data_IF_684121618509
#
_entry.id   IF_684121618509
#
_cell.length_a   1.000
_cell.length_b   1.000
_cell.length_c   1.000
_cell.angle_alpha   90.00
_cell.angle_beta   90.00
_cell.angle_gamma   90.00
#
_symmetry.space_group_name_H-M   'P 1'
#
loop_
_entity.id
_entity.type
_entity.pdbx_description
1 polymer ?
#
# COMPACT_ATOMS: atom_id res chain seq x y z
N UNK A 1 -2.86 -16.24 -15.71
CA UNK A 1 -1.76 -15.54 -15.50
C UNK A 1 -1.44 -15.73 -14.01
N UNK A 2 -0.38 -15.77 -13.10
CA UNK A 2 -0.40 -15.56 -11.74
C UNK A 2 -0.15 -13.97 -11.30
N UNK A 3 -0.74 -13.84 -10.49
CA UNK A 3 -0.70 -12.18 -10.15
C UNK A 3 0.09 -11.84 -8.85
N UNK A 4 1.10 -10.70 -9.03
CA UNK A 4 1.32 -10.31 -7.93
C UNK A 4 0.79 -8.76 -7.50
N UNK A 5 0.39 -9.33 -6.39
CA UNK A 5 -0.44 -7.48 -5.64
C UNK A 5 0.09 -6.67 -4.72
N UNK A 6 0.75 -5.80 -4.80
CA UNK A 6 1.58 -5.03 -4.07
C UNK A 6 0.72 -3.68 -3.30
N UNK A 7 1.09 -3.88 -2.11
CA UNK A 7 0.94 -2.72 -1.37
C UNK A 7 2.04 -1.55 -1.96
N UNK A 8 1.16 0.10 -1.74
CA UNK A 8 1.84 1.20 -2.42
C UNK A 8 2.71 1.61 -1.43
N UNK A 9 2.91 2.22 -0.58
CA UNK A 9 2.71 3.12 0.56
C UNK A 9 3.56 2.36 1.21
N UNK A 10 4.88 2.66 1.49
CA UNK A 10 6.12 2.09 2.56
C UNK A 10 6.19 0.71 1.49
N UNK A 11 5.70 0.19 0.64
CA UNK A 11 6.10 -1.21 -0.07
C UNK A 11 6.96 -0.49 -1.15
N UNK A 12 6.57 -0.10 -1.95
CA UNK A 12 7.23 -0.14 -3.49
C UNK A 12 8.26 1.40 -3.28
N UNK A 13 7.89 1.81 -1.93
CA UNK A 13 8.72 3.71 -1.83
C UNK A 13 8.57 3.71 -0.37
N UNK A 14 9.71 4.17 -0.26
CA UNK A 14 9.83 5.17 0.98
C UNK A 14 10.01 6.37 1.30
N UNK A 15 9.47 7.15 1.64
CA UNK A 15 9.41 8.47 1.79
C UNK A 15 8.46 9.52 2.89
N UNK A 16 8.47 10.77 2.84
CA UNK A 16 8.25 11.69 3.86
C UNK A 16 6.67 11.92 3.83
N UNK A 17 6.10 11.16 2.50
CA UNK A 17 4.81 11.87 2.33
C UNK A 17 4.17 11.77 3.58
N UNK A 18 4.20 10.74 4.10
CA UNK A 18 3.02 10.10 5.50
C UNK A 18 3.43 11.04 6.15
N UNK A 19 4.72 11.54 6.87
CA UNK A 19 5.04 12.85 7.53
C UNK A 19 3.90 14.12 7.28
N UNK A 20 4.05 14.54 6.00
CA UNK A 20 3.51 15.87 5.57
C UNK A 20 1.73 15.74 5.62
N UNK A 21 1.34 14.64 5.29
CA UNK A 21 0.22 13.98 4.97
C UNK A 21 -0.56 14.28 6.69
N UNK A 22 -0.20 13.91 7.24
CA UNK A 22 -0.52 14.11 9.28
C UNK A 22 -0.26 15.55 9.26
N UNK A 23 0.62 15.92 8.93
CA UNK A 23 1.08 17.67 9.59
C UNK A 23 -0.33 18.34 8.58
N UNK A 24 -0.65 17.87 7.04
CA UNK A 24 -2.02 18.54 6.56
C UNK A 24 -3.06 18.20 7.26
N UNK A 25 -3.03 17.29 8.06
CA UNK A 25 -4.46 16.53 8.78
C UNK A 25 -4.16 17.58 9.72
N UNK A 26 -3.41 17.63 10.58
CA UNK A 26 -3.33 18.77 12.02
C UNK A 26 -3.99 19.77 12.11
N UNK A 27 -3.20 20.79 10.43
CA UNK A 27 -3.67 21.46 10.27
C UNK A 27 -4.89 21.94 9.67
N UNK A 28 -5.83 21.13 8.53
CA UNK A 28 -6.67 21.05 8.80
C UNK A 28 -7.47 21.12 10.01
N UNK A 29 -7.40 20.43 11.13
CA UNK A 29 -8.06 20.07 12.09
C UNK A 29 -8.26 21.20 12.58
N UNK A 30 -7.36 22.13 12.73
CA UNK A 30 -7.08 23.47 13.61
C UNK A 30 -7.54 23.37 15.03
N UNK A 31 -8.93 23.57 15.40
CA UNK A 31 -9.03 23.42 17.03
C UNK A 31 -9.30 22.03 17.40
N UNK A 32 -9.30 21.23 16.42
CA UNK A 32 -9.76 19.27 16.92
C UNK A 32 -8.51 18.51 16.84
N UNK A 33 -7.19 19.26 16.85
CA UNK A 33 -6.19 18.20 16.76
C UNK A 33 -5.80 17.83 18.00
N UNK A 34 -5.90 18.08 19.10
CA UNK A 34 -5.71 17.68 20.26
C UNK A 34 -6.33 16.33 20.45
N UNK A 35 -7.80 16.56 20.22
CA UNK A 35 -8.61 15.42 20.61
C UNK A 35 -8.29 14.49 18.82
N UNK A 36 -7.94 14.78 18.19
CA UNK A 36 -7.87 13.71 17.04
C UNK A 36 -6.29 12.83 17.42
N UNK A 37 -5.15 13.10 18.25
CA UNK A 37 -4.01 12.69 18.97
C UNK A 37 -4.60 11.86 19.80
N UNK A 38 -5.49 12.32 20.81
CA UNK A 38 -5.98 11.06 21.78
C UNK A 38 -6.90 10.31 20.67
N UNK A 39 -7.53 10.29 19.93
CA UNK A 39 -8.11 9.20 19.15
C UNK A 39 -7.39 8.23 18.20
N UNK A 40 -5.64 8.73 17.89
CA UNK A 40 -5.07 8.16 17.35
C UNK A 40 -4.42 6.85 17.81
N UNK A 41 -4.32 7.93 19.14
CA UNK A 41 -4.19 6.21 20.30
C UNK A 41 -4.32 4.69 20.10
N UNK A 42 -5.75 5.05 19.81
CA UNK A 42 -6.95 3.85 19.82
C UNK A 42 -7.67 3.18 18.23
N UNK A 43 -7.37 4.41 17.37
CA UNK A 43 -8.30 3.95 15.71
C UNK A 43 -7.08 4.37 15.05
N UNK A 44 -7.56 4.18 14.10
CA UNK A 44 -6.66 4.06 12.45
C UNK A 44 -7.11 5.55 11.91
N UNK A 45 -6.11 6.21 11.43
CA UNK A 45 -6.41 7.96 10.86
C UNK A 45 -7.92 8.02 10.49
N UNK A 46 -8.35 6.78 9.21
CA UNK A 46 -9.57 8.06 8.68
C UNK A 46 -11.12 7.59 10.21
N UNK A 47 -10.52 6.61 11.01
CA UNK A 47 -11.96 6.07 11.68
C UNK A 47 -11.55 7.52 13.01
N UNK A 48 -10.29 7.91 13.69
CA UNK A 48 -10.23 9.49 13.95
C UNK A 48 -10.83 10.29 13.38
N UNK A 49 -10.52 10.58 12.37
CA UNK A 49 -11.16 11.94 11.02
C UNK A 49 -12.76 11.94 11.06
N UNK A 50 -13.36 10.08 11.20
CA UNK A 50 -14.54 10.10 10.98
C UNK A 50 -15.48 10.35 12.20
N UNK A 51 -15.24 9.98 13.40
CA UNK A 51 -15.42 10.68 14.76
C UNK A 51 -15.52 12.14 15.14
N UNK A 52 -14.66 12.87 14.32
CA UNK A 52 -14.36 14.29 13.85
C UNK A 52 -15.42 14.82 12.99
N UNK A 53 -16.18 14.12 12.02
CA UNK A 53 -16.67 14.64 11.66
C UNK A 53 -16.00 14.77 10.01
N UNK A 54 -15.10 14.83 9.72
CA UNK A 54 -14.44 14.51 8.56
C UNK A 54 -14.70 13.09 7.69
N UNK A 55 -15.20 13.51 7.02
CA UNK A 55 -15.59 12.48 5.89
C UNK A 55 -14.47 11.87 4.99
N UNK A 56 -14.83 10.74 4.02
CA UNK A 56 -13.40 9.95 3.27
C UNK A 56 -13.44 11.09 2.42
N UNK A 57 -14.09 12.06 1.68
CA UNK A 57 -13.90 13.15 0.08
C UNK A 57 -12.99 14.35 0.90
N UNK A 58 -13.38 14.49 2.36
CA UNK A 58 -12.54 15.84 2.63
C UNK A 58 -11.27 14.77 3.31
N UNK A 59 -11.35 13.80 3.77
CA UNK A 59 -10.09 13.05 3.74
C UNK A 59 -9.18 13.08 2.92
N UNK A 60 -9.88 12.51 1.98
CA UNK A 60 -8.66 12.04 0.52
C UNK A 60 -8.72 13.79 0.27
N UNK A 61 -9.21 14.80 -0.26
CA UNK A 61 -8.96 16.19 -0.59
C UNK A 61 -7.69 16.79 0.04
N UNK A 62 -7.98 16.89 1.34
CA UNK A 62 -6.47 17.23 2.11
C UNK A 62 -5.73 16.28 1.78
N UNK A 63 -5.43 15.59 1.87
CA UNK A 63 -4.07 14.14 1.29
C UNK A 63 -3.57 14.47 -0.09
N UNK A 64 -4.53 15.01 -1.03
CA UNK A 64 -4.03 14.77 -2.59
C UNK A 64 -3.68 16.27 -2.33
N UNK A 65 -4.26 16.71 -1.54
CA UNK A 65 -3.13 18.86 -1.74
C UNK A 65 -1.63 18.53 -1.26
N UNK A 66 -1.49 17.48 -0.56
CA UNK A 66 0.10 17.47 -0.15
C UNK A 66 0.91 16.75 -1.72
N UNK A 67 2.09 17.60 -1.72
CA UNK A 67 2.81 17.73 -2.63
C UNK A 67 3.59 16.43 -2.97
N UNK A 68 3.56 15.71 -3.59
CA UNK A 68 4.07 13.97 -3.80
C UNK A 68 5.59 14.26 -4.64
N UNK A 69 6.16 14.43 -3.82
CA UNK A 69 8.05 14.38 -3.81
C UNK A 69 8.50 13.40 -3.64
N UNK A 70 8.04 12.40 -4.81
CA UNK A 70 8.84 11.16 -5.34
C UNK A 70 9.73 11.72 -6.73
N UNK A 71 10.87 10.79 -6.69
CA UNK A 71 11.58 10.62 -7.65
C UNK A 71 11.24 9.09 -8.86
N UNK A 72 11.76 9.41 -10.03
CA UNK A 72 12.15 8.33 -11.00
C UNK A 72 12.80 7.30 -10.22
N UNK A 73 12.62 5.84 -10.19
CA UNK A 73 13.37 4.44 -9.61
C UNK A 73 13.42 3.56 -10.32
N UNK A 74 14.56 4.10 -11.28
CA UNK A 74 15.66 3.05 -12.17
C UNK A 74 15.73 1.41 -12.00
N UNK A 75 15.44 1.58 -10.48
CA UNK A 75 16.21 0.26 -10.17
C UNK A 75 15.12 -0.98 -9.80
N UNK A 76 13.47 -0.09 -9.41
CA UNK A 76 12.49 -0.69 -9.28
C UNK A 76 12.01 -0.77 -10.52
N UNK A 77 11.93 0.17 -11.79
CA UNK A 77 11.90 -0.38 -13.09
C UNK A 77 12.57 -1.25 -13.20
N UNK A 78 13.39 -1.80 -13.24
CA UNK A 78 13.94 -3.04 -13.71
C UNK A 78 13.53 -4.06 -13.29
N UNK A 79 13.53 -4.26 -11.83
CA UNK A 79 12.63 -5.24 -11.57
C UNK A 79 11.52 -5.52 -11.31
N UNK A 80 10.48 -4.94 -11.78
CA UNK A 80 9.31 -4.72 -11.93
C UNK A 80 9.50 -5.59 -13.73
N UNK A 81 9.77 -4.79 -14.01
CA UNK A 81 10.06 -5.04 -15.94
C UNK A 81 10.82 -6.50 -16.19
N UNK A 82 11.51 -7.02 -15.08
CA UNK A 82 12.05 -8.77 -15.29
C UNK A 82 10.60 -9.71 -14.60
N UNK A 83 9.92 -9.21 -13.63
CA UNK A 83 8.93 -9.78 -13.19
C UNK A 83 7.56 -10.10 -13.61
N UNK A 84 7.27 -8.86 -14.41
CA UNK A 84 6.04 -8.47 -15.32
C UNK A 84 6.28 -9.54 -16.32
N UNK A 85 7.71 -9.68 -17.05
CA UNK A 85 7.01 -11.36 -18.12
C UNK A 85 6.61 -12.62 -17.77
N UNK A 86 6.32 -12.43 -16.25
CA UNK A 86 5.76 -13.75 -15.98
C UNK A 86 4.34 -13.69 -15.39
N UNK A 87 4.08 -12.24 -14.55
CA UNK A 87 3.54 -12.25 -13.62
C UNK A 87 2.43 -10.98 -14.07
N UNK A 88 1.31 -11.27 -13.75
CA UNK A 88 0.20 -9.71 -13.59
C UNK A 88 0.45 -8.62 -12.90
N UNK A 89 0.91 -7.57 -12.35
CA UNK A 89 1.22 -6.50 -11.96
C UNK A 89 0.35 -5.84 -11.40
N UNK A 90 -0.05 -5.91 -9.84
CA UNK A 90 -1.41 -4.94 -9.57
C UNK A 90 -1.10 -4.58 -8.38
N UNK A 91 -1.51 -3.42 -8.47
CA UNK A 91 -1.36 -2.40 -7.15
C UNK A 91 -2.96 -2.36 -6.36
N UNK A 92 -2.83 -2.08 -4.95
CA UNK A 92 -3.73 -2.27 -3.99
C UNK A 92 -3.36 -0.92 -2.86
N UNK A 93 -4.20 -0.03 -2.82
CA UNK A 93 -3.56 1.07 -2.13
C UNK A 93 -5.36 1.48 -1.21
N UNK A 94 -4.58 1.82 0.39
CA UNK A 94 -5.83 2.69 0.34
C UNK A 94 -5.60 3.98 0.28
N UNK A 95 -5.13 4.53 -0.69
CA UNK A 95 -4.71 5.78 -0.76
C UNK A 95 -5.86 6.01 -2.11
N UNK A 96 -5.81 7.95 -2.28
CA UNK A 96 -7.18 8.17 -3.41
C UNK A 96 -6.58 7.57 -4.60
N UNK A 97 -7.07 7.66 -5.87
CA UNK A 97 -7.00 7.21 -6.84
C UNK A 97 -5.51 8.23 -7.18
N UNK A 98 -6.07 9.73 -7.15
CA UNK A 98 -4.75 11.03 -7.22
C UNK A 98 -3.63 9.90 -7.38
N UNK A 99 -3.58 10.04 -5.92
CA UNK A 99 -2.29 9.86 -5.11
C UNK A 99 -1.27 8.57 -5.46
N UNK A 100 -2.38 7.37 -5.90
CA UNK A 100 -1.74 6.17 -6.02
C UNK A 100 -1.42 6.31 -7.90
N UNK A 101 -2.43 6.90 -8.84
CA UNK A 101 -1.52 7.42 -10.03
C UNK A 101 -0.33 8.09 -9.90
N UNK A 102 -0.46 9.43 -9.01
CA UNK A 102 0.29 10.17 -9.22
C UNK A 102 2.11 9.50 -8.81
N UNK A 103 2.13 8.74 -7.66
CA UNK A 103 2.84 8.11 -7.26
C UNK A 103 3.35 6.74 -8.40
N UNK A 104 2.73 6.67 -8.72
CA UNK A 104 3.02 5.18 -10.03
C UNK A 104 3.87 5.67 -11.33
N UNK A 105 3.29 7.34 -11.40
CA UNK A 105 3.98 7.83 -12.71
C UNK A 105 4.94 8.64 -12.20
N UNK A 106 5.40 9.25 -11.31
CA UNK A 106 6.58 9.84 -10.66
C UNK A 106 7.61 8.37 -10.22
N UNK A 107 7.18 7.36 -10.05
CA UNK A 107 8.33 6.43 -10.31
C UNK A 107 8.89 6.01 -11.28
N UNK A 108 7.79 6.16 -12.58
CA UNK A 108 8.15 5.82 -13.68
C UNK A 108 7.86 4.49 -14.27
N UNK A 109 6.62 3.42 -13.17
CA UNK A 109 6.59 2.03 -13.25
C UNK A 109 4.84 2.02 -13.61
N UNK A 110 4.12 3.65 -13.96
CA UNK A 110 2.81 3.25 -14.22
C UNK A 110 2.27 2.31 -15.37
N UNK A 111 3.12 2.37 -16.40
CA UNK A 111 2.90 1.43 -17.32
C UNK A 111 3.43 0.19 -17.20
N UNK A 112 3.85 -0.47 -16.34
CA UNK A 112 4.21 -1.76 -16.06
C UNK A 112 3.46 -2.31 -15.46
N UNK A 113 2.16 -1.53 -14.44
CA UNK A 113 1.23 -1.91 -13.58
C UNK A 113 0.04 -2.37 -14.51
N UNK A 114 -0.42 -3.59 -14.75
CA UNK A 114 -1.36 -4.18 -15.54
C UNK A 114 -2.93 -3.41 -14.41
N UNK A 115 -3.12 -3.70 -13.13
CA UNK A 115 -4.23 -2.75 -12.80
C UNK A 115 -3.30 -1.76 -11.28
N UNK A 116 -4.79 -1.65 -10.89
CA UNK A 116 -4.49 -0.62 -9.79
C UNK A 116 -5.79 -0.54 -9.01
N UNK A 117 -6.08 -0.90 -7.93
CA UNK A 117 -7.11 -0.41 -6.82
C UNK A 117 -6.61 0.70 -5.75
N UNK A 118 -7.57 1.55 -5.88
CA UNK A 118 -7.56 2.55 -4.47
C UNK A 118 -8.67 2.77 -3.80
N UNK A 119 -8.10 3.54 -2.47
CA UNK A 119 -9.55 3.73 -1.11
C UNK A 119 -10.60 4.01 -1.76
N UNK A 120 -11.22 4.51 -2.98
CA UNK A 120 -12.40 5.11 -3.52
C UNK A 120 -12.82 4.04 -4.25
N UNK A 121 -12.26 2.90 -4.47
CA UNK A 121 -12.72 1.81 -5.32
C UNK A 121 -13.81 0.68 -4.51
N UNK A 122 -13.72 1.25 -3.18
CA UNK A 122 -14.14 0.10 -1.64
C UNK A 122 -15.10 0.69 -1.09
N UNK A 123 -16.27 0.39 -0.24
CA UNK A 123 -16.70 0.95 0.85
C UNK A 123 -15.84 1.48 2.31
N UNK A 124 -15.15 0.05 2.45
CA UNK A 124 -14.36 -0.06 3.63
C UNK A 124 -13.08 0.24 2.84
N UNK A 125 -11.85 0.25 3.74
CA UNK A 125 -10.52 0.10 3.66
C UNK A 125 -9.78 -1.36 3.63
N UNK A 126 -8.27 -1.67 3.75
CA UNK A 126 -7.79 -2.39 3.70
C UNK A 126 -7.54 -2.77 5.39
N UNK A 127 -7.77 -3.35 6.04
CA UNK A 127 -8.13 -5.31 5.80
C UNK A 127 -9.27 -5.36 5.80
N UNK A 128 -9.83 -4.95 5.01
CA UNK A 128 -11.59 -5.53 5.29
C UNK A 128 -11.43 -6.51 3.73
N UNK A 129 -12.25 -7.68 3.96
CA UNK A 129 -12.23 -8.90 3.05
C UNK A 129 -12.39 -8.36 1.92
N UNK A 130 -13.52 -7.63 1.37
CA UNK A 130 -13.81 -6.89 0.24
C UNK A 130 -12.73 -6.18 -1.20
N UNK A 131 -11.90 -5.79 -0.08
CA UNK A 131 -10.57 -5.28 -1.02
C UNK A 131 -9.74 -6.25 -1.63
N UNK A 132 -9.63 -7.72 -1.19
CA UNK A 132 -9.35 -8.47 -1.45
C UNK A 132 -9.69 -9.12 -2.54
N UNK A 133 -10.89 -9.25 -2.93
CA UNK A 133 -11.93 -9.67 -4.16
C UNK A 133 -10.54 -9.97 -5.45
N UNK A 134 -9.52 -10.43 -5.62
CA UNK A 134 -9.22 -10.53 -6.76
C UNK A 134 -8.05 -11.58 -6.14
N UNK A 135 -7.83 -11.77 -4.92
CA UNK A 135 -6.64 -12.68 -4.25
C UNK A 135 -7.33 -13.67 -4.59
N UNK A 136 -6.18 -14.64 -5.26
CA UNK A 136 -6.26 -16.20 -5.26
C UNK A 136 -5.56 -16.54 -4.39
N UNK A 137 -5.54 -18.37 -4.55
CA UNK A 137 -4.66 -19.43 -3.68
C UNK A 137 -3.03 -19.36 -5.06
N UNK A 138 -2.22 -19.24 -3.90
CA UNK A 138 -0.78 -18.94 -4.77
C UNK A 138 -0.77 -17.88 -5.46
N UNK A 139 -1.54 -16.81 -5.48
CA UNK A 139 -1.18 -15.38 -6.14
C UNK A 139 -0.02 -15.01 -4.96
N UNK A 140 0.94 -13.70 -5.20
CA UNK A 140 2.03 -13.06 -4.28
C UNK A 140 1.35 -11.65 -4.24
N UNK A 141 0.92 -11.71 -2.69
CA UNK A 141 0.57 -10.52 -2.25
C UNK A 141 2.27 -9.95 -1.15
N UNK A 142 2.37 -8.80 -1.48
CA UNK A 142 3.95 -7.86 -1.19
C UNK A 142 3.03 -6.70 -0.32
N UNK A 143 3.63 -6.81 1.12
CA UNK A 143 3.12 -5.35 1.66
C UNK A 143 4.20 -5.24 2.65
N UNK A 144 3.71 -3.88 3.24
CA UNK A 144 4.59 -3.26 4.58
C UNK A 144 4.05 -3.87 5.90
N UNK A 145 2.60 -4.14 6.02
CA UNK A 145 2.01 -4.44 7.01
C UNK A 145 1.31 -5.86 7.04
N UNK A 146 1.62 -6.92 7.68
CA UNK A 146 1.18 -8.32 7.79
C UNK A 146 -0.30 -7.53 7.99
N UNK A 147 -1.10 -7.44 9.16
CA UNK A 147 -2.26 -6.92 8.92
C UNK A 147 -3.29 -6.51 8.53
N UNK A 148 -2.91 -5.13 7.93
CA UNK A 148 -3.39 -4.44 6.66
C UNK A 148 -3.24 -5.30 5.31
N UNK A 149 -2.14 -6.17 4.73
CA UNK A 149 -2.25 -6.00 3.19
C UNK A 149 -1.52 -7.39 3.33
N UNK A 150 -1.52 -8.62 4.39
CA UNK A 150 -1.05 -9.90 4.10
C UNK A 150 -2.08 -10.65 5.29
N UNK A 151 -2.73 -10.57 5.69
CA UNK A 151 -3.64 -11.53 6.91
C UNK A 151 -4.46 -11.96 5.95
N UNK A 152 -5.32 -11.28 5.25
CA UNK A 152 -6.44 -12.08 4.40
C UNK A 152 -5.67 -12.55 3.29
N UNK A 153 -5.22 -12.28 2.95
CA UNK A 153 -4.48 -12.98 1.39
C UNK A 153 -3.90 -13.88 1.66
N UNK A 154 -3.27 -14.34 3.30
CA UNK A 154 -2.54 -16.02 3.71
C UNK A 154 -3.96 -16.28 3.78
N UNK A 155 -4.58 -16.01 4.79
CA UNK A 155 -6.07 -17.01 5.28
C UNK A 155 -6.55 -17.39 3.39
N UNK A 156 -6.68 -16.60 2.12
CA UNK A 156 -6.95 -17.17 0.91
C UNK A 156 -6.04 -17.71 0.48
N UNK A 157 -4.79 -18.03 0.87
CA UNK A 157 -3.52 -19.37 0.43
C UNK A 157 -2.94 -18.32 -0.55
N UNK A 158 -2.97 -17.33 -0.57
CA UNK A 158 -1.55 -16.54 -1.12
C UNK A 158 -0.30 -16.92 -0.45
N UNK A 159 0.61 -16.85 -1.15
CA UNK A 159 2.20 -16.35 -0.49
C UNK A 159 2.41 -15.12 -0.30
N UNK A 160 3.29 -14.37 0.88
CA UNK A 160 3.07 -13.68 1.35
C UNK A 160 3.97 -12.91 1.77
N UNK A 161 4.57 -11.53 1.35
CA UNK A 161 6.55 -11.22 1.37
C UNK A 161 5.22 -9.70 2.27
N UNK A 162 6.24 -10.14 3.47
CA UNK A 162 6.17 -8.52 4.34
C UNK A 162 7.90 -7.64 3.84
N UNK A 163 7.51 -6.33 3.72
CA UNK A 163 8.59 -5.45 3.43
C UNK A 163 8.81 -4.92 4.61
N UNK A 164 9.60 -4.88 5.75
CA UNK A 164 10.05 -4.25 6.70
C UNK A 164 11.61 -5.02 7.32
N UNK A 165 11.67 -4.37 8.28
CA UNK A 165 13.10 -5.10 9.26
C UNK A 165 12.84 -6.03 10.30
N UNK A 166 11.42 -5.99 10.90
CA UNK A 166 10.89 -7.31 11.82
C UNK A 166 10.31 -7.94 11.00
N UNK A 167 10.97 -9.37 10.95
CA UNK A 167 9.90 -10.72 10.63
C UNK A 167 8.49 -10.61 11.61
N UNK A 168 7.56 -11.28 10.78
CA UNK A 168 6.69 -12.04 10.82
C UNK A 168 5.67 -13.16 10.60
N UNK A 169 6.22 -14.03 11.77
CA UNK A 169 6.24 -15.34 12.12
C UNK A 169 4.84 -16.00 10.72
N UNK A 170 3.97 -15.08 10.88
CA UNK A 170 2.89 -15.80 10.15
C UNK A 170 3.04 -15.50 8.28
N UNK A 171 4.13 -14.14 8.00
CA UNK A 171 4.45 -14.05 6.61
C UNK A 171 5.28 -15.64 6.19
N UNK A 172 4.94 -15.91 4.96
CA UNK A 172 6.22 -16.32 4.41
C UNK A 172 7.54 -16.09 4.07
N UNK A 173 7.40 -15.18 3.64
CA UNK A 173 8.60 -14.39 3.31
C UNK A 173 9.18 -13.18 4.07
N UNK A 174 9.96 -12.24 4.42
CA UNK A 174 10.27 -10.95 4.74
C UNK A 174 11.46 -10.58 4.10
N UNK A 175 11.12 -9.38 3.31
CA UNK A 175 12.36 -8.67 2.92
C UNK A 175 12.37 -7.54 3.61
N UNK A 176 13.75 -6.59 3.00
CA UNK A 176 14.26 -5.46 4.17
C UNK A 176 13.57 -4.47 3.49
N UNK A 177 13.87 -4.22 2.11
CA UNK A 177 12.79 -3.59 0.47
C UNK A 177 12.70 -4.41 -0.08
N UNK A 178 11.98 -3.52 -1.12
CA UNK A 178 10.90 -3.76 -2.56
C UNK A 178 12.63 -4.31 -3.52
N UNK A 179 13.91 -4.19 -3.31
CA UNK A 179 14.80 -4.76 -4.14
C UNK A 179 15.31 -6.07 -4.44
N UNK A 180 14.83 -6.43 -2.96
CA UNK A 180 15.18 -7.61 -2.54
C UNK A 180 14.56 -9.47 -3.01
N UNK A 181 13.11 -8.59 -4.26
CA UNK A 181 11.97 -9.11 -4.20
C UNK A 181 12.72 -10.08 -5.30
N UNK A 182 13.15 -9.93 -6.02
CA UNK A 182 13.73 -10.84 -7.29
C UNK A 182 14.57 -12.16 -6.40
N UNK A 183 15.33 -11.48 -5.57
CA UNK A 183 16.27 -13.27 -5.27
C UNK A 183 14.72 -13.68 -4.44
N UNK A 184 13.79 -13.07 -3.76
CA UNK A 184 12.75 -14.37 -3.39
C UNK A 184 12.07 -15.10 -4.45
N UNK A 185 11.65 -14.06 -5.34
CA UNK A 185 11.34 -14.74 -6.59
C UNK A 185 11.41 -16.29 -7.24
N UNK A 186 12.97 -15.90 -6.64
CA UNK A 186 13.76 -17.47 -7.28
C UNK A 186 13.11 -18.85 -6.52
N UNK A 187 12.91 -18.05 -5.31
CA UNK A 187 12.67 -19.48 -4.41
C UNK A 187 11.24 -19.63 -4.33
N UNK A 188 10.13 -18.79 -4.81
CA UNK A 188 8.87 -19.18 -4.84
C UNK A 188 8.81 -19.94 -6.26
N UNK A 189 9.46 -19.54 -7.21
CA UNK A 189 9.39 -20.66 -8.47
C UNK A 189 9.58 -21.83 -8.24
N UNK A 190 10.58 -22.27 -7.44
CA UNK A 190 10.73 -23.40 -6.59
C UNK A 190 9.99 -24.62 -5.90
N UNK A 191 8.75 -23.88 -5.25
CA UNK A 191 7.60 -24.53 -4.75
C UNK A 191 6.15 -24.84 -5.40
#
# INVERSE_FOLDING_TARGET
>A
MKKIIFDLDDTLYRNELRLEREKAILNFLDCKKEKYLELKKNHGTIESLNILGVNKKQFFDIMDNVPIEIKKDEKLIKILEKIGKNYELIVLSNSSEFCVREVLTKLGIIQLINKYYHGENFENQKPNEECFFMVESRDICVGNSFRKDLEIPKKLGAITILVGEKENPNADFTIRNIYELEKIMKSIENI
#
